data_IF_169165523690
#
_entry.id   IF_169165523690
#
_cell.length_a   1.000
_cell.length_b   1.000
_cell.length_c   1.000
_cell.angle_alpha   90.00
_cell.angle_beta   90.00
_cell.angle_gamma   90.00
#
_symmetry.space_group_name_H-M   'P 1'
#
loop_
_entity.id
_entity.type
_entity.pdbx_description
1 polymer ?
#
# COMPACT_ATOMS: atom_id res chain seq x y z
N UNK A 1 13.54 -6.78 13.32
CA UNK A 1 11.77 -7.33 13.55
C UNK A 1 10.78 -6.79 13.31
N UNK A 2 9.72 -7.16 12.66
CA UNK A 2 8.77 -6.95 12.12
C UNK A 2 7.64 -5.91 13.37
N UNK A 3 7.25 -4.52 13.34
CA UNK A 3 6.34 -3.88 13.99
C UNK A 3 5.17 -3.72 13.40
N UNK A 4 4.09 -4.08 14.78
CA UNK A 4 2.38 -3.94 13.97
C UNK A 4 2.65 -2.92 13.99
N UNK A 5 1.33 -2.46 12.72
CA UNK A 5 0.78 -1.24 12.24
C UNK A 5 -0.01 -0.70 11.81
N UNK A 6 -1.38 -0.40 11.73
CA UNK A 6 -2.37 0.04 11.26
C UNK A 6 -2.57 0.24 9.99
N UNK A 7 -3.12 -0.89 9.40
CA UNK A 7 -3.37 -1.23 7.29
C UNK A 7 -4.50 -0.03 7.29
N UNK A 8 -4.67 0.71 5.76
CA UNK A 8 -5.52 1.19 5.27
C UNK A 8 -7.00 0.75 5.55
N UNK A 9 -8.32 1.64 6.27
CA UNK A 9 -8.94 1.36 6.46
C UNK A 9 -10.44 2.57 5.82
N UNK A 10 -11.45 2.19 5.29
CA UNK A 10 -12.41 3.63 4.96
C UNK A 10 -13.21 3.76 6.08
N UNK A 11 -12.84 3.92 7.34
CA UNK A 11 -13.22 4.17 8.88
C UNK A 11 -12.58 5.65 8.87
N UNK A 12 -11.34 5.92 8.62
CA UNK A 12 -10.60 7.29 8.66
C UNK A 12 -10.39 7.84 7.14
N UNK A 13 -10.12 9.25 7.37
CA UNK A 13 -9.94 9.89 6.06
C UNK A 13 -8.95 9.62 5.25
N UNK A 14 -8.87 9.80 4.18
CA UNK A 14 -7.89 9.66 3.56
C UNK A 14 -6.18 9.86 3.91
N UNK A 15 -6.31 11.50 4.45
CA UNK A 15 -5.03 12.04 4.71
C UNK A 15 -4.73 11.92 5.94
N UNK A 16 -5.27 11.06 6.31
CA UNK A 16 -4.77 11.01 7.94
C UNK A 16 -4.08 9.13 7.66
N UNK A 17 -4.35 8.82 6.85
CA UNK A 17 -3.68 7.11 6.23
C UNK A 17 -2.90 7.18 5.32
N UNK A 18 -1.73 6.03 5.50
CA UNK A 18 -0.92 5.81 4.09
C UNK A 18 -1.58 5.50 2.32
N UNK A 19 -1.30 5.54 1.49
CA UNK A 19 -1.84 5.28 0.29
C UNK A 19 -1.91 3.79 -0.02
N UNK A 20 -2.78 3.55 -0.21
CA UNK A 20 -3.14 1.99 -0.51
C UNK A 20 -2.45 2.00 -1.97
N UNK A 21 -2.08 2.58 -2.65
CA UNK A 21 -1.38 2.42 -3.60
C UNK A 21 -0.12 2.69 -3.55
N UNK A 22 0.82 3.05 -2.87
CA UNK A 22 2.26 2.88 -2.48
C UNK A 22 1.92 2.03 -0.96
N UNK A 23 1.04 1.29 -0.46
CA UNK A 23 1.66 -0.21 0.62
C UNK A 23 2.28 -1.29 -0.22
N UNK A 24 2.81 -1.53 0.91
CA UNK A 24 3.36 -3.10 1.07
C UNK A 24 2.09 -4.47 1.72
N UNK A 25 2.23 -5.10 0.67
CA UNK A 25 1.26 -6.18 0.87
C UNK A 25 1.33 -6.69 2.15
N UNK A 26 2.76 -6.81 3.16
CA UNK A 26 2.32 -7.50 4.76
C UNK A 26 1.54 -6.04 5.57
N UNK A 27 1.58 -4.75 5.37
CA UNK A 27 0.89 -3.84 6.22
C UNK A 27 -0.62 -3.71 5.67
N UNK A 28 -1.13 -3.89 5.03
CA UNK A 28 -2.90 -4.28 4.35
C UNK A 28 -3.26 -5.62 4.80
N UNK A 29 -2.31 -6.43 4.36
CA UNK A 29 -3.03 -8.01 4.84
C UNK A 29 -2.83 -8.65 6.05
N UNK A 30 -1.83 -8.17 7.03
CA UNK A 30 -1.14 -8.74 7.83
C UNK A 30 -0.66 -7.44 8.94
N UNK A 31 -1.22 -6.79 8.90
CA UNK A 31 -1.14 -5.45 10.16
C UNK A 31 0.62 -5.16 10.50
N UNK A 32 1.44 -5.58 9.61
CA UNK A 32 2.96 -5.63 9.69
C UNK A 32 3.51 -4.47 9.04
N UNK A 33 4.62 -3.91 10.06
CA UNK A 33 5.38 -2.80 8.88
C UNK A 33 7.09 -3.08 9.03
N UNK A 34 8.01 -3.08 8.44
CA UNK A 34 9.21 -4.01 7.98
C UNK A 34 10.01 -2.55 7.28
N UNK A 35 11.34 -2.74 7.26
CA UNK A 35 11.69 -1.89 6.19
C UNK A 35 11.92 -2.27 4.93
N UNK A 36 11.55 -3.60 5.06
CA UNK A 36 11.72 -4.22 3.72
C UNK A 36 9.77 -3.48 2.48
N UNK A 37 9.36 -3.34 3.70
CA UNK A 37 7.61 -2.41 3.27
C UNK A 37 8.27 -1.22 2.79
N UNK A 38 9.06 -0.26 3.49
CA UNK A 38 9.98 0.76 2.98
C UNK A 38 10.08 0.68 1.45
N UNK A 39 11.01 -0.25 1.08
CA UNK A 39 11.67 -0.72 -0.09
C UNK A 39 10.88 -0.85 -1.34
N UNK A 40 9.14 -1.69 -0.72
CA UNK A 40 8.42 -2.02 -1.45
C UNK A 40 7.61 -0.48 -2.06
N UNK A 41 7.28 0.46 -1.03
CA UNK A 41 6.61 1.96 -1.20
C UNK A 41 7.45 2.39 -2.12
N UNK A 42 8.76 2.39 -1.86
CA UNK A 42 10.21 2.96 -2.34
C UNK A 42 10.08 2.48 -4.52
N UNK A 43 9.63 1.20 -4.59
CA UNK A 43 9.52 0.48 -5.56
C UNK A 43 8.77 1.25 -6.67
N UNK A 44 7.34 1.22 -6.11
CA UNK A 44 6.09 1.78 -6.53
C UNK A 44 6.10 3.31 -6.65
N UNK A 45 6.89 4.42 -6.15
CA UNK A 45 7.38 5.22 -6.19
C UNK A 45 8.15 5.55 -7.38
N UNK A 46 9.16 4.91 -7.55
CA UNK A 46 9.71 4.78 -8.79
C UNK A 46 8.80 4.82 -10.23
N UNK A 47 8.47 3.67 -10.00
CA UNK A 47 7.29 2.97 -10.87
C UNK A 47 6.44 4.20 -11.53
N UNK A 48 5.72 4.72 -10.31
CA UNK A 48 4.61 5.68 -10.74
C UNK A 48 5.84 7.22 -11.07
N UNK A 49 6.85 7.40 -10.99
CA UNK A 49 7.33 7.98 -12.06
C UNK A 49 7.92 8.17 -13.01
N UNK A 50 8.07 6.60 -13.71
CA UNK A 50 8.28 6.83 -14.93
C UNK A 50 7.06 6.27 -15.05
N UNK A 51 6.05 6.28 -14.73
CA UNK A 51 4.23 5.85 -15.61
C UNK A 51 3.65 6.87 -15.14
N UNK A 52 4.00 8.20 -15.77
CA UNK A 52 3.11 9.90 -15.78
C UNK A 52 2.87 9.52 -14.45
N UNK A 53 3.12 9.30 -13.39
CA UNK A 53 2.38 9.33 -11.76
C UNK A 53 1.32 8.62 -11.44
N UNK A 54 1.10 7.13 -12.38
CA UNK A 54 0.28 6.12 -11.68
C UNK A 54 0.87 5.22 -11.38
N UNK A 55 0.47 4.90 -10.25
CA UNK A 55 0.85 3.64 -9.46
C UNK A 55 0.00 2.50 -10.14
N UNK A 56 0.74 0.96 -9.82
CA UNK A 56 0.25 -0.21 -10.82
C UNK A 56 -0.94 -0.85 -10.52
N UNK A 57 -1.22 -0.29 -9.00
CA UNK A 57 -2.48 -1.23 -7.92
C UNK A 57 -3.30 -0.82 -8.28
N UNK A 58 -3.57 0.97 -8.85
CA UNK A 58 -5.02 1.85 -9.08
C UNK A 58 -6.00 1.39 -8.09
N UNK A 59 -5.79 1.35 -6.85
CA UNK A 59 -6.75 0.59 -5.94
C UNK A 59 -7.71 1.29 -5.86
N UNK A 60 -7.63 2.58 -5.77
CA UNK A 60 -8.69 3.79 -5.76
C UNK A 60 -9.69 3.80 -4.34
N UNK A 61 -9.19 3.70 -3.48
CA UNK A 61 -9.19 3.81 -1.65
C UNK A 61 -9.89 2.64 -1.52
N UNK A 62 -10.09 1.64 -2.30
CA UNK A 62 -10.70 0.13 -2.03
C UNK A 62 -9.40 -0.98 -0.92
N UNK A 63 -9.82 -1.42 0.05
CA UNK A 63 -8.78 -2.37 0.53
C UNK A 63 -9.32 -4.09 -0.19
N UNK A 64 -10.75 -3.95 -1.08
CA UNK A 64 -11.24 -5.28 -1.94
C UNK A 64 -10.31 -5.10 -3.00
N UNK A 65 -10.30 -3.69 -3.16
CA UNK A 65 -9.20 -3.89 -4.85
C UNK A 65 -7.99 -4.39 -4.45
N UNK A 66 -7.44 -3.74 -3.39
CA UNK A 66 -5.84 -4.18 -3.33
C UNK A 66 -5.54 -5.21 -2.78
N UNK A 67 -6.66 -6.09 -2.61
CA UNK A 67 -6.19 -7.44 -1.38
C UNK A 67 -6.38 -8.12 -3.23
N UNK A 68 -7.41 -7.78 -4.61
CA UNK A 68 -7.12 -8.78 -5.58
C UNK A 68 -6.46 -8.62 -6.34
N UNK A 69 -5.36 -7.53 -5.80
CA UNK A 69 -3.89 -7.22 -6.95
C UNK A 69 -3.34 -8.55 -6.26
N UNK A 70 -3.41 -9.69 -5.23
CA UNK A 70 -2.58 -10.19 -4.63
C UNK A 70 -2.94 -11.95 -4.97
N UNK A 71 -4.10 -11.83 -5.10
CA UNK A 71 -5.37 -13.11 -4.92
C UNK A 71 -4.27 -13.48 -6.79
N UNK A 72 -3.85 -14.48 -6.33
CA UNK A 72 -3.24 -15.24 -7.97
C UNK A 72 -4.47 -15.71 -8.46
#
# INVERSE_FOLDING_TARGET
>A
APVQCQPFTTKLPKLAQPDLDFIAPEIQLHSNCSPQSDMFSLGLLIYALYNKGRSPLECNLSPMHYAKQFDN
#
